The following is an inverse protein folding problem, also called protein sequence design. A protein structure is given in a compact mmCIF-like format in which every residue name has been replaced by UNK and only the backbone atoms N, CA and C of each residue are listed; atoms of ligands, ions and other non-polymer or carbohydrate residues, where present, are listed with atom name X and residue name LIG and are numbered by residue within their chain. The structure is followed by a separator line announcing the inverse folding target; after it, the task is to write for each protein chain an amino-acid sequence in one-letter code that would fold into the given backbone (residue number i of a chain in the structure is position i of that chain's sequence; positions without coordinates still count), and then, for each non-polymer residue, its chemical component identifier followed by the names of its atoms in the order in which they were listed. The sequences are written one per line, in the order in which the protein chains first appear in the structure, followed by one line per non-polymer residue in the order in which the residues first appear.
data_IF_294447602523
#
_entry.id   IF_294447602523
#
_cell.length_a   1.000
_cell.length_b   1.000
_cell.length_c   1.000
_cell.angle_alpha   90.00
_cell.angle_beta   90.00
_cell.angle_gamma   90.00
#
_symmetry.space_group_name_H-M   'P 1'
#
loop_
_entity.id
_entity.type
_entity.pdbx_description
1 polymer ?
#
# COMPACT_ATOMS: atom_id res chain seq x y z
N UNK A 1 -8.40 -14.47 27.47
CA UNK A 1 -7.03 -14.57 27.33
C UNK A 1 -6.68 -15.73 25.81
N UNK A 2 -6.79 -15.70 24.84
CA UNK A 2 -6.92 -16.65 23.61
C UNK A 2 -5.40 -16.93 23.39
N UNK A 3 -4.59 -18.11 24.15
CA UNK A 3 -2.67 -17.95 24.14
C UNK A 3 -2.30 -18.54 22.88
N UNK A 4 -3.20 -19.20 22.00
CA UNK A 4 -3.11 -19.86 20.82
C UNK A 4 -3.13 -18.93 19.49
N UNK A 5 -4.23 -18.35 19.84
CA UNK A 5 -5.00 -17.09 18.83
C UNK A 5 -3.68 -16.32 17.94
N UNK A 6 -2.82 -16.53 17.02
CA UNK A 6 -1.65 -15.75 16.45
C UNK A 6 -2.18 -14.75 15.29
N UNK A 7 -3.63 -15.61 14.61
CA UNK A 7 -4.22 -15.04 13.87
C UNK A 7 -5.82 -14.35 13.74
N UNK A 8 -6.02 -13.34 13.46
CA UNK A 8 -7.49 -12.77 14.07
C UNK A 8 -7.61 -12.54 12.34
N UNK A 9 -9.07 -12.82 12.30
CA UNK A 9 -9.57 -11.93 10.58
C UNK A 9 -11.23 -12.07 11.60
N UNK A 10 -11.72 -10.57 11.37
CA UNK A 10 -12.62 -9.81 11.84
C UNK A 10 -13.17 -9.50 10.23
N UNK A 11 -14.37 -9.53 10.07
CA UNK A 11 -15.32 -9.16 8.38
C UNK A 11 -16.96 -9.27 9.37
N UNK A 12 -17.32 -7.86 9.15
CA UNK A 12 -18.63 -7.76 9.19
C UNK A 12 -19.26 -6.55 8.68
N UNK A 13 -20.34 -6.31 8.72
CA UNK A 13 -20.85 -5.23 8.30
C UNK A 13 -20.76 -3.98 8.64
N UNK A 14 -20.33 -4.19 9.77
CA UNK A 14 -20.62 -2.33 10.93
C UNK A 14 -19.47 -2.39 11.60
N UNK A 15 -19.23 -1.19 11.53
CA UNK A 15 -17.83 -1.17 12.03
C UNK A 15 -17.68 -0.86 13.72
N UNK A 16 -19.22 -0.77 14.37
CA UNK A 16 -19.62 -1.64 15.62
C UNK A 16 -19.05 -2.17 16.04
N UNK A 17 -19.29 -3.53 15.27
CA UNK A 17 -19.18 -4.98 15.50
C UNK A 17 -17.69 -5.57 15.75
N UNK A 18 -16.68 -5.35 14.77
CA UNK A 18 -15.52 -4.92 14.91
C UNK A 18 -14.82 -4.29 15.72
N UNK A 19 -15.52 -2.61 16.52
CA UNK A 19 -15.09 -2.54 17.97
C UNK A 19 -15.36 -3.47 18.84
N UNK A 20 -16.94 -3.47 18.81
CA UNK A 20 -17.04 -4.46 20.07
C UNK A 20 -16.49 -5.70 20.22
N UNK A 21 -15.83 -6.75 19.07
CA UNK A 21 -15.19 -7.55 19.32
C UNK A 21 -13.98 -7.50 20.19
N UNK A 22 -13.68 -6.30 19.54
CA UNK A 22 -12.18 -5.84 19.91
C UNK A 22 -11.71 -5.53 21.52
N UNK A 23 -12.91 -5.14 22.13
CA UNK A 23 -13.11 -4.47 23.01
C UNK A 23 -13.18 -5.60 23.83
N UNK A 24 -13.82 -6.93 23.66
CA UNK A 24 -12.96 -8.38 24.53
C UNK A 24 -12.30 -8.43 25.22
N UNK A 25 -10.80 -7.71 24.77
CA UNK A 25 -9.13 -7.49 24.95
C UNK A 25 -9.11 -9.26 25.23
N UNK A 26 -9.19 -9.89 24.70
CA UNK A 26 -8.59 -11.81 24.57
C UNK A 26 -7.42 -11.44 23.84
N UNK A 27 -6.80 -10.96 23.26
CA UNK A 27 -6.14 -10.45 21.66
C UNK A 27 -4.97 -10.36 21.69
N UNK A 28 -3.89 -10.52 23.13
CA UNK A 28 -3.05 -9.91 23.08
C UNK A 28 -1.79 -10.44 22.69
N UNK A 29 -2.17 -12.17 22.14
CA UNK A 29 -0.93 -13.13 21.52
C UNK A 29 -1.07 -12.87 19.84
N UNK A 30 -2.41 -12.48 19.24
CA UNK A 30 -2.09 -11.98 17.89
C UNK A 30 -1.16 -11.09 17.64
N UNK A 31 -0.56 -12.11 15.89
CA UNK A 31 0.65 -11.72 15.29
C UNK A 31 0.01 -10.45 14.22
N UNK A 32 -0.90 -11.00 13.27
CA UNK A 32 -1.95 -10.97 12.69
C UNK A 32 -3.43 -10.69 12.50
N UNK A 33 -3.80 -9.55 12.26
CA UNK A 33 -5.21 -9.02 12.18
C UNK A 33 -5.49 -8.61 11.11
N UNK A 34 -6.76 -9.17 10.55
CA UNK A 34 -7.49 -8.75 8.97
C UNK A 34 -8.61 -8.35 9.89
N UNK A 35 -8.98 -7.09 9.60
CA UNK A 35 -9.83 -6.36 9.39
C UNK A 35 -10.76 -5.88 8.06
N UNK A 36 -12.20 -6.40 7.89
CA UNK A 36 -12.91 -6.12 6.71
C UNK A 36 -14.36 -5.35 6.82
N UNK A 37 -14.92 -4.49 6.38
CA UNK A 37 -16.47 -4.56 5.79
C UNK A 37 -16.94 -4.71 4.73
N UNK A 38 -17.53 -5.39 4.90
CA UNK A 38 -18.54 -5.76 4.01
C UNK A 38 -19.28 -4.52 3.77
N UNK A 39 -19.84 -4.47 2.42
CA UNK A 39 -20.72 -3.65 1.61
C UNK A 39 -22.13 -3.89 2.57
N UNK A 40 -22.89 -1.96 2.48
CA UNK A 40 -23.79 -2.29 3.73
C UNK A 40 -24.70 -1.28 2.67
N UNK A 41 -25.80 -1.60 2.33
CA UNK A 41 -27.10 -0.82 1.42
C UNK A 41 -28.20 0.08 2.95
N UNK A 42 -28.03 0.20 3.67
CA UNK A 42 -28.72 0.62 5.16
C UNK A 42 -28.38 2.56 4.99
N UNK A 43 -29.20 3.35 4.85
CA UNK A 43 -29.42 4.29 5.42
C UNK A 43 -28.87 5.26 6.44
N UNK A 44 -28.95 4.92 7.60
CA UNK A 44 -28.25 4.89 9.17
C UNK A 44 -26.94 4.94 9.45
N UNK A 45 -25.70 4.39 8.59
CA UNK A 45 -24.86 3.73 8.62
C UNK A 45 -23.66 5.00 9.29
N UNK A 46 -22.89 4.18 10.57
CA UNK A 46 -21.65 5.34 10.78
C UNK A 46 -20.91 4.99 9.66
N UNK A 47 -20.56 6.50 9.06
CA UNK A 47 -19.13 6.24 8.16
C UNK A 47 -18.31 6.57 8.67
N UNK A 48 -17.35 6.04 8.56
CA UNK A 48 -16.21 5.89 8.78
C UNK A 48 -15.26 7.17 8.47
N UNK A 49 -15.10 7.55 9.73
CA UNK A 49 -14.64 9.31 9.83
C UNK A 49 -13.05 8.70 10.65
N UNK A 50 -12.41 10.42 11.05
CA UNK A 50 -10.59 10.14 10.89
C UNK A 50 -11.03 9.68 12.84
N UNK A 51 -11.78 10.35 13.20
CA UNK A 51 -12.14 10.13 14.66
C UNK A 51 -12.72 8.77 14.96
N UNK A 52 -13.69 7.79 14.26
CA UNK A 52 -13.56 6.16 14.34
C UNK A 52 -11.93 5.55 14.08
N UNK A 53 -11.15 5.54 12.77
CA UNK A 53 -10.26 5.17 12.83
C UNK A 53 -9.41 5.68 14.02
N UNK A 54 -9.27 6.70 14.55
CA UNK A 54 -8.31 6.83 15.78
C UNK A 54 -9.09 6.08 16.72
N UNK A 55 -10.01 5.91 16.64
CA UNK A 55 -10.67 4.77 18.05
C UNK A 55 -10.24 3.61 17.33
N UNK A 56 -10.14 2.81 16.74
CA UNK A 56 -10.29 1.57 15.93
C UNK A 56 -8.29 1.33 15.86
N UNK A 57 -7.48 2.67 15.34
CA UNK A 57 -5.95 1.98 15.93
C UNK A 57 -5.57 2.00 17.21
N UNK A 58 -6.04 3.06 18.59
CA UNK A 58 -5.81 2.66 19.47
C UNK A 58 -6.35 1.25 20.03
N UNK A 59 -7.20 1.18 19.89
CA UNK A 59 -8.28 0.10 20.51
C UNK A 59 -7.44 -1.17 19.87
N UNK A 60 -6.72 -1.01 18.39
CA UNK A 60 -5.98 -2.32 17.92
C UNK A 60 -4.87 -2.22 18.63
N UNK A 61 -4.11 -1.20 18.99
CA UNK A 61 -2.75 -1.18 19.95
C UNK A 61 -3.20 -1.97 21.01
N UNK A 62 -4.18 -1.48 21.81
CA UNK A 62 -4.19 -1.83 23.20
C UNK A 62 -4.04 -3.83 23.39
N UNK A 63 -5.06 -3.77 22.33
CA UNK A 63 -5.73 -5.33 22.45
C UNK A 63 -4.49 -6.21 21.61
N UNK A 64 -3.88 -6.02 20.63
CA UNK A 64 -2.56 -6.83 20.05
C UNK A 64 -1.85 -5.99 20.10
N UNK A 65 -0.96 -5.73 21.45
CA UNK A 65 0.40 -5.08 21.53
C UNK A 65 1.38 -5.75 20.45
N UNK A 66 1.16 -7.07 20.22
CA UNK A 66 2.61 -7.88 19.42
C UNK A 66 2.10 -8.20 18.20
N UNK A 67 1.24 -7.41 17.22
CA UNK A 67 0.57 -7.49 16.08
C UNK A 67 2.07 -6.69 15.23
N UNK A 68 2.08 -7.80 14.14
CA UNK A 68 3.24 -7.61 13.20
C UNK A 68 3.02 -7.65 11.98
N UNK A 69 1.14 -8.13 11.56
CA UNK A 69 0.85 -7.93 10.23
C UNK A 69 -0.47 -7.26 10.33
N UNK A 70 -0.93 -6.38 9.74
CA UNK A 70 -2.11 -5.08 9.82
C UNK A 70 -2.21 -5.12 8.54
N UNK A 71 -3.97 -5.41 8.40
CA UNK A 71 -4.68 -5.15 7.17
C UNK A 71 -6.29 -4.65 7.39
N UNK A 72 -6.23 -3.23 7.16
CA UNK A 72 -7.75 -2.89 7.51
C UNK A 72 -7.98 -2.53 5.70
N UNK A 73 -9.59 -3.28 5.50
CA UNK A 73 -10.59 -3.21 4.23
C UNK A 73 -11.44 -3.07 4.64
N UNK A 74 -11.80 -1.35 3.98
CA UNK A 74 -12.80 -0.55 4.32
C UNK A 74 -14.09 -0.90 3.17
N UNK A 75 -13.98 -1.99 2.44
CA UNK A 75 -15.03 -2.26 1.59
C UNK A 75 -15.34 -1.75 0.30
N UNK A 76 -15.96 -2.29 -0.89
CA UNK A 76 -15.83 -1.78 -2.42
C UNK A 76 -16.48 0.08 -2.49
N UNK A 77 -17.72 -0.11 -1.63
CA UNK A 77 -18.84 0.91 -1.47
C UNK A 77 -18.16 2.40 -0.91
N UNK A 78 -17.95 2.25 -0.16
CA UNK A 78 -17.21 3.41 0.62
C UNK A 78 -15.80 3.78 0.20
N UNK A 79 -15.03 4.77 -0.71
CA UNK A 79 -14.24 5.06 -0.52
C UNK A 79 -13.86 6.19 0.96
N UNK A 80 -12.90 5.56 1.54
CA UNK A 80 -12.35 6.22 2.81
C UNK A 80 -11.69 7.41 2.76
N UNK A 81 -11.83 8.77 2.44
CA UNK A 81 -10.46 9.29 2.28
C UNK A 81 -10.03 10.09 3.53
N UNK A 82 -8.86 9.83 3.72
CA UNK A 82 -8.31 10.42 5.42
C UNK A 82 -7.93 12.20 4.69
N UNK A 83 -8.77 12.52 6.31
CA UNK A 83 -8.26 13.84 6.60
C UNK A 83 -6.92 13.98 7.34
N UNK A 84 -6.82 13.26 8.10
CA UNK A 84 -5.57 13.43 9.39
C UNK A 84 -4.84 11.97 9.04
N UNK A 85 -3.51 11.86 8.80
CA UNK A 85 -2.28 10.77 9.35
C UNK A 85 -2.60 10.68 10.68
N UNK A 86 -2.97 11.28 11.95
CA UNK A 86 -2.81 11.16 13.27
C UNK A 86 -3.77 10.08 13.70
N UNK A 87 -4.63 9.74 12.89
CA UNK A 87 -5.71 8.52 13.18
C UNK A 87 -5.12 7.41 13.24
N UNK A 88 -3.93 7.08 12.61
CA UNK A 88 -2.61 5.79 12.47
C UNK A 88 -1.49 5.99 13.74
N UNK A 89 -1.78 7.48 13.92
CA UNK A 89 -0.09 7.82 15.35
C UNK A 89 -0.03 6.18 16.31
N UNK A 90 -1.18 5.71 16.77
CA UNK A 90 -0.99 4.78 17.78
C UNK A 90 -0.40 3.56 17.09
N UNK A 91 -1.17 3.21 16.10
CA UNK A 91 0.02 2.09 15.38
C UNK A 91 1.67 2.12 15.19
N UNK A 92 1.86 3.27 15.87
CA UNK A 92 3.55 3.56 15.58
C UNK A 92 4.16 3.12 16.71
N UNK A 93 3.82 2.33 17.59
CA UNK A 93 3.80 1.43 19.04
C UNK A 93 3.94 0.64 18.43
N UNK A 94 3.72 -0.47 17.60
CA UNK A 94 3.29 -1.78 17.59
C UNK A 94 4.65 -2.30 16.17
N UNK A 95 4.96 -3.70 16.75
CA UNK A 95 6.42 -3.33 15.49
C UNK A 95 5.53 -4.16 14.26
N UNK A 96 5.14 -3.64 13.52
CA UNK A 96 4.74 -3.76 12.22
C UNK A 96 5.52 -4.08 11.24
N UNK A 97 5.41 -4.91 10.65
CA UNK A 97 6.08 -5.37 9.56
C UNK A 97 5.62 -5.45 8.02
N UNK A 98 4.21 -5.59 8.22
CA UNK A 98 3.06 -5.98 7.34
C UNK A 98 1.91 -5.13 7.38
N UNK A 99 1.50 -3.86 6.74
CA UNK A 99 0.66 -2.74 6.78
C UNK A 99 0.02 -3.16 5.45
N UNK A 100 -1.03 -2.81 5.12
CA UNK A 100 -2.26 -3.23 4.34
C UNK A 100 -3.95 -2.18 4.35
N UNK A 101 -3.67 -1.27 4.07
CA UNK A 101 -4.88 -0.38 4.26
C UNK A 101 -5.51 -0.22 2.62
N UNK A 102 -6.90 -1.20 2.72
CA UNK A 102 -7.82 -1.45 1.19
C UNK A 102 -9.09 -0.38 1.29
N UNK A 103 -9.26 0.16 0.38
CA UNK A 103 -10.38 1.33 0.27
C UNK A 103 -10.20 2.42 0.82
N UNK A 104 -8.79 2.80 1.14
CA UNK A 104 -8.44 3.95 1.77
C UNK A 104 -7.48 4.81 0.96
N UNK A 105 -8.10 6.21 0.39
CA UNK A 105 -7.34 7.04 -0.39
C UNK A 105 -7.12 7.89 0.87
N UNK A 106 -5.14 7.87 0.50
CA UNK A 106 -4.51 8.75 1.91
C UNK A 106 -4.17 10.23 0.45
N UNK A 107 -4.36 11.33 0.88
CA UNK A 107 -3.70 12.62 0.01
C UNK A 107 -1.81 12.54 0.29
N UNK A 108 -1.43 12.79 -1.39
CA UNK A 108 -0.21 12.63 -1.48
C UNK A 108 0.55 13.51 -0.35
N UNK A 109 0.20 14.69 0.43
CA UNK A 109 0.42 15.15 1.51
C UNK A 109 1.13 14.63 2.35
N UNK A 110 0.03 13.40 2.85
CA UNK A 110 -0.14 12.68 4.09
C UNK A 110 0.66 11.09 4.27
N UNK A 111 1.18 11.01 2.70
CA UNK A 111 1.79 9.46 2.64
C UNK A 111 3.17 9.76 3.79
N UNK A 112 3.87 10.53 3.52
CA UNK A 112 5.13 10.81 3.96
C UNK A 112 4.95 10.43 5.69
N UNK A 113 4.10 11.76 6.33
CA UNK A 113 3.62 11.28 7.61
C UNK A 113 3.08 9.68 7.59
N UNK A 114 2.15 9.80 7.21
CA UNK A 114 1.48 8.15 7.36
C UNK A 114 2.46 7.08 7.40
N UNK A 115 3.51 6.81 6.53
CA UNK A 115 4.74 5.68 6.67
C UNK A 115 5.52 5.95 7.15
N UNK A 116 5.66 7.09 7.72
CA UNK A 116 6.57 6.91 9.28
C UNK A 116 6.06 6.45 10.76
N UNK A 117 4.97 6.60 10.95
CA UNK A 117 4.38 5.53 11.32
C UNK A 117 4.70 4.00 11.69
N UNK A 118 5.55 3.67 10.72
CA UNK A 118 5.65 2.23 10.31
C UNK A 118 7.33 1.73 10.00
N UNK A 119 7.84 2.08 10.82
CA UNK A 119 9.45 2.01 10.82
C UNK A 119 10.11 1.06 10.11
N UNK A 120 9.13 -0.09 10.74
CA UNK A 120 9.55 -2.02 10.46
C UNK A 120 8.88 -1.85 9.63
N UNK A 121 8.30 -1.76 8.93
CA UNK A 121 7.56 -2.39 8.09
C UNK A 121 8.54 -2.66 6.55
N UNK A 122 8.40 -3.90 6.09
CA UNK A 122 8.66 -4.10 4.88
C UNK A 122 7.89 -4.23 4.06
N UNK A 123 6.64 -4.70 3.91
CA UNK A 123 5.62 -4.57 2.86
C UNK A 123 4.30 -3.10 2.98
N UNK A 124 4.21 -2.51 2.53
CA UNK A 124 3.05 -1.45 3.02
C UNK A 124 2.07 -1.43 1.23
N UNK A 125 0.68 -1.54 1.59
CA UNK A 125 0.01 -2.13 0.48
C UNK A 125 -1.14 -0.70 1.18
N UNK A 126 -1.05 0.16 -0.33
CA UNK A 126 -1.97 1.42 0.26
C UNK A 126 -2.89 1.70 -1.55
N UNK A 127 -3.13 0.74 -2.02
CA UNK A 127 -3.72 0.63 -3.31
C UNK A 127 -4.63 1.50 -3.87
N UNK A 128 -5.35 2.07 -3.17
CA UNK A 128 -6.31 3.12 -3.36
C UNK A 128 -5.84 4.73 -3.53
N UNK A 129 -4.26 4.72 -2.64
CA UNK A 129 -3.55 6.06 -3.11
C UNK A 129 -3.24 6.42 -4.25
N UNK A 130 -3.12 7.32 -4.99
CA UNK A 130 -2.79 6.95 -6.05
C UNK A 130 -1.04 8.42 -5.98
N UNK A 131 -0.35 8.06 -6.57
CA UNK A 131 0.96 8.90 -6.89
C UNK A 131 1.18 9.20 -8.34
N UNK A 132 1.70 10.55 -8.22
CA UNK A 132 2.78 10.49 -9.31
C UNK A 132 4.03 9.99 -9.54
N UNK A 133 5.09 9.47 -10.52
CA UNK A 133 5.82 8.78 -10.01
C UNK A 133 7.05 9.58 -9.32
N UNK A 134 7.20 11.23 -9.11
CA UNK A 134 7.90 11.96 -8.20
C UNK A 134 7.83 11.10 -6.86
N UNK A 135 6.51 11.39 -6.60
CA UNK A 135 5.68 10.89 -5.27
C UNK A 135 6.52 9.29 -4.53
N UNK A 136 7.00 8.29 -5.68
CA UNK A 136 7.86 7.27 -5.30
C UNK A 136 8.94 7.49 -4.63
N UNK A 137 9.69 8.48 -4.79
CA UNK A 137 10.80 8.98 -3.86
C UNK A 137 10.54 9.02 -1.99
N UNK A 138 9.08 9.12 -1.52
CA UNK A 138 8.91 9.13 -0.40
C UNK A 138 9.13 7.55 0.36
N UNK A 139 9.02 6.44 -0.37
CA UNK A 139 9.13 5.27 -0.24
C UNK A 139 10.52 4.95 -0.39
N UNK A 140 11.49 4.83 -0.98
CA UNK A 140 12.67 5.55 -1.54
C UNK A 140 13.61 5.54 0.25
N UNK A 141 12.96 6.13 0.80
CA UNK A 141 13.97 6.75 2.09
C UNK A 141 13.55 5.43 3.17
N UNK A 142 13.00 4.63 2.68
CA UNK A 142 12.23 3.70 3.94
C UNK A 142 13.50 2.37 3.84
N UNK A 143 14.54 2.39 5.03
CA UNK A 143 15.38 1.05 4.37
C UNK A 143 14.75 -0.34 4.58
N UNK A 144 13.84 -0.66 5.29
CA UNK A 144 13.46 -1.88 5.24
C UNK A 144 12.21 -2.23 4.06
N UNK A 145 11.83 -1.20 3.68
CA UNK A 145 10.90 -1.56 2.79
C UNK A 145 11.22 -2.52 1.18
N UNK A 146 10.51 -4.03 1.41
CA UNK A 146 11.17 -4.45 0.08
C UNK A 146 9.59 -4.48 -0.85
N UNK A 147 8.46 -4.40 -0.37
CA UNK A 147 7.44 -4.80 -1.34
C UNK A 147 6.48 -3.57 -0.78
N UNK A 148 6.16 -2.79 -1.51
CA UNK A 148 4.87 -1.41 -1.90
C UNK A 148 4.27 -1.79 -3.27
N UNK A 149 2.97 -1.71 -2.67
CA UNK A 149 1.61 -1.89 -3.58
C UNK A 149 0.73 -0.36 -3.23
N UNK A 150 0.57 0.23 -4.92
CA UNK A 150 0.01 1.80 -4.75
C UNK A 150 -0.55 2.32 -6.03
N UNK A 151 -1.40 3.01 -6.02
CA UNK A 151 -1.81 3.37 -7.11
C UNK A 151 -0.73 4.42 -7.98
N UNK A 152 -0.39 4.27 -9.22
CA UNK A 152 0.16 4.94 -9.64
C UNK A 152 -0.41 5.84 -11.08
N UNK A 153 -0.39 7.05 -11.26
CA UNK A 153 -0.90 7.77 -11.94
C UNK A 153 0.90 7.65 -13.12
N UNK A 154 0.41 6.68 -14.26
CA UNK A 154 2.13 6.62 -15.31
C UNK A 154 1.31 7.75 -16.80
N UNK A 155 0.62 8.39 -16.83
CA UNK A 155 0.18 9.00 -17.59
C UNK A 155 1.04 10.45 -18.21
N UNK A 156 1.97 10.69 -17.32
CA UNK A 156 3.04 11.41 -17.91
C UNK A 156 4.64 10.93 -18.39
N UNK A 157 4.68 9.22 -18.82
CA UNK A 157 5.71 9.01 -19.49
C UNK A 157 5.44 9.07 -20.60
N UNK A 158 6.20 10.49 -21.17
CA UNK A 158 6.53 10.82 -22.53
C UNK A 158 6.63 12.74 -22.66
N UNK A 159 5.95 13.12 -21.81
CA UNK A 159 6.49 14.94 -21.28
C UNK A 159 7.79 14.77 -20.83
N UNK A 160 9.08 14.23 -21.16
CA UNK A 160 10.33 15.14 -21.08
C UNK A 160 10.99 15.36 -19.76
N UNK A 161 10.35 14.28 -18.81
CA UNK A 161 10.28 14.10 -17.28
C UNK A 161 12.16 13.99 -17.31
N UNK A 162 13.22 14.74 -16.46
CA UNK A 162 14.32 14.55 -16.48
C UNK A 162 14.44 13.06 -15.63
N UNK A 163 14.92 11.77 -16.37
CA UNK A 163 14.51 10.61 -16.05
C UNK A 163 15.88 10.17 -14.95
N UNK A 164 16.48 10.90 -14.10
CA UNK A 164 17.51 10.99 -13.07
C UNK A 164 16.71 11.59 -12.27
N UNK A 165 16.20 10.20 -11.20
CA UNK A 165 16.27 10.37 -9.78
C UNK A 165 17.27 11.27 -8.97
N UNK A 166 17.15 12.45 -8.57
CA UNK A 166 17.74 13.78 -7.89
C UNK A 166 18.95 12.59 -7.26
N UNK A 167 19.98 12.70 -7.24
CA UNK A 167 21.38 12.28 -6.51
C UNK A 167 21.26 12.45 -4.63
N UNK A 168 20.14 13.53 -4.54
CA UNK A 168 19.92 13.73 -3.05
C UNK A 168 19.30 12.34 -2.38
N UNK A 169 18.56 11.93 -3.34
CA UNK A 169 17.70 10.99 -2.89
C UNK A 169 19.12 8.94 -2.48
N UNK A 170 18.61 8.46 -1.51
CA UNK A 170 19.30 7.58 -1.12
C UNK A 170 18.40 6.30 -1.57
N UNK A 171 18.15 5.51 -2.35
CA UNK A 171 17.20 4.93 -2.84
C UNK A 171 17.53 3.24 -2.22
N UNK A 172 16.33 2.71 -1.73
CA UNK A 172 15.94 2.15 -0.28
C UNK A 172 16.75 0.18 -1.31
N UNK A 173 17.92 0.32 -0.86
CA UNK A 173 18.65 -0.94 -0.86
C UNK A 173 17.99 -2.24 -0.96
N UNK A 174 17.06 -2.31 -0.16
CA UNK A 174 16.39 -3.61 0.04
C UNK A 174 15.29 -3.58 -1.33
N UNK A 175 14.63 -3.05 -1.70
CA UNK A 175 13.38 -2.88 -2.41
C UNK A 175 13.52 -3.46 -3.54
N UNK A 176 12.44 -4.36 -3.77
CA UNK A 176 11.97 -5.58 -4.84
C UNK A 176 11.14 -6.02 -5.28
N UNK A 177 9.83 -5.36 -4.80
CA UNK A 177 8.76 -6.05 -5.21
C UNK A 177 7.77 -4.21 -5.60
N UNK A 178 7.02 -3.62 -6.72
CA UNK A 178 6.05 -3.17 -7.00
C UNK A 178 4.97 -3.23 -7.42
N UNK A 179 3.97 -3.80 -6.57
CA UNK A 179 2.54 -3.94 -7.07
C UNK A 179 1.80 -2.17 -7.56
N UNK A 180 2.10 -2.13 -8.72
CA UNK A 180 0.82 -0.64 -9.46
C UNK A 180 -0.51 -1.34 -9.38
N UNK A 181 -1.15 -0.76 -8.49
CA UNK A 181 -3.38 -0.56 -8.28
C UNK A 181 -3.27 0.41 -9.32
N UNK A 182 -2.80 0.49 -10.05
CA UNK A 182 -3.65 1.06 -11.12
C UNK A 182 -4.29 0.80 -12.47
N UNK A 183 -5.58 1.57 -12.97
CA UNK A 183 -5.95 0.97 -14.39
C UNK A 183 -4.77 1.51 -15.24
N UNK A 184 -4.09 0.44 -16.39
CA UNK A 184 -3.32 1.37 -17.34
C UNK A 184 -4.36 2.34 -18.48
N UNK A 185 -3.92 3.28 -18.20
CA UNK A 185 -4.38 4.78 -19.21
C UNK A 185 -4.06 4.02 -20.61
N UNK A 186 -4.50 3.62 -21.36
CA UNK A 186 -4.32 3.30 -22.78
C UNK A 186 -2.81 3.60 -22.94
N UNK A 187 -2.56 2.48 -22.54
CA UNK A 187 -0.78 2.00 -23.12
C UNK A 187 -0.46 1.49 -24.25
N UNK A 188 -0.89 2.32 -25.18
CA UNK A 188 -0.20 2.37 -26.47
C UNK A 188 1.62 2.77 -26.66
N UNK A 189 1.57 3.07 -25.25
CA UNK A 189 2.95 3.74 -25.19
C UNK A 189 4.61 3.39 -24.74
N UNK A 190 5.62 3.21 -25.01
CA UNK A 190 6.75 2.56 -24.58
C UNK A 190 7.35 3.04 -23.32
N UNK A 191 6.85 2.02 -22.69
CA UNK A 191 7.32 1.30 -21.25
C UNK A 191 8.83 1.34 -20.74
N UNK A 192 10.05 1.45 -21.75
CA UNK A 192 11.23 1.91 -21.40
C UNK A 192 11.96 2.83 -21.11
N UNK A 193 10.75 4.26 -21.03
CA UNK A 193 11.17 5.21 -19.73
C UNK A 193 10.73 4.96 -18.32
N UNK A 194 9.95 3.93 -18.28
CA UNK A 194 9.16 3.41 -16.89
C UNK A 194 10.36 2.96 -16.24
N UNK A 195 10.78 1.44 -17.22
CA UNK A 195 11.60 1.00 -16.51
C UNK A 195 13.07 1.65 -15.85
N UNK A 196 13.66 2.77 -16.67
CA UNK A 196 14.73 3.20 -16.54
C UNK A 196 14.17 4.17 -15.02
N UNK A 197 12.99 4.79 -15.23
CA UNK A 197 13.18 5.73 -13.94
C UNK A 197 12.95 4.42 -12.68
N UNK A 198 11.97 4.02 -12.86
CA UNK A 198 12.04 2.97 -11.26
C UNK A 198 13.54 2.32 -10.95
N UNK A 199 13.99 1.53 -11.90
CA UNK A 199 15.87 1.09 -11.66
C UNK A 199 16.41 2.68 -11.24
N UNK A 200 16.46 3.64 -11.46
CA UNK A 200 16.60 5.04 -10.96
C UNK A 200 16.67 5.13 -9.30
N UNK A 201 15.11 4.74 -9.08
CA UNK A 201 14.99 4.81 -7.83
C UNK A 201 15.10 3.95 -7.10
N UNK A 202 15.30 2.99 -7.72
CA UNK A 202 15.29 1.27 -6.87
C UNK A 202 15.98 0.14 -7.85
N UNK A 203 17.47 0.61 -7.59
CA UNK A 203 18.32 -0.14 -8.44
C UNK A 203 18.18 -1.75 -8.01
N UNK A 204 17.64 -2.37 -6.95
CA UNK A 204 17.52 -3.75 -6.59
C UNK A 204 16.00 -4.11 -7.36
N UNK A 205 15.58 -3.54 -7.71
CA UNK A 205 13.70 -3.73 -8.04
C UNK A 205 13.84 -5.04 -9.11
N UNK A 206 12.97 -6.39 -8.74
CA UNK A 206 13.13 -7.30 -9.32
C UNK A 206 11.67 -8.15 -10.09
N UNK A 207 10.56 -7.50 -9.33
CA UNK A 207 9.65 -7.43 -9.79
C UNK A 207 8.45 -6.13 -10.10
N UNK A 208 7.66 -5.72 -10.88
CA UNK A 208 6.88 -4.73 -11.02
C UNK A 208 5.48 -6.05 -11.22
N UNK A 209 4.66 -5.51 -10.29
CA UNK A 209 3.11 -6.30 -10.81
C UNK A 209 2.17 -5.37 -11.06
N UNK A 210 1.14 -5.59 -11.62
CA UNK A 210 0.36 -4.75 -12.41
C UNK A 210 -1.21 -5.12 -11.76
N UNK A 211 -1.84 -4.70 -10.70
CA UNK A 211 -2.99 -5.41 -10.27
C UNK A 211 -4.54 -4.18 -10.65
N UNK A 212 -5.49 -4.44 -10.59
CA UNK A 212 -6.73 -3.45 -10.86
C UNK A 212 -6.43 -2.25 -10.21
N UNK A 213 -6.58 -1.30 -11.04
CA UNK A 213 -7.10 -0.04 -10.15
C UNK A 213 -8.66 -0.04 -10.04
N UNK A 214 -9.35 -0.08 -8.99
CA UNK A 214 -10.70 0.44 -9.18
C UNK A 214 -11.99 -0.14 -10.05
N UNK A 215 -12.65 -1.18 -10.16
CA UNK A 215 -14.14 -1.13 -10.77
C UNK A 215 -13.73 -2.72 -11.47
N UNK A 216 -14.85 -3.76 -11.46
CA UNK A 216 -15.25 -5.28 -12.05
C UNK A 216 -15.44 -4.38 -13.60
N UNK A 217 -15.57 -3.22 -14.08
CA UNK A 217 -16.45 -3.19 -15.00
C UNK A 217 -14.79 -2.86 -15.90
N UNK A 218 -14.93 -3.76 -17.05
CA UNK A 218 -14.24 -3.70 -18.62
C UNK A 218 -12.80 -3.40 -18.16
N UNK A 219 -12.07 -3.64 -17.31
CA UNK A 219 -10.73 -4.09 -17.96
C UNK A 219 -9.99 -5.77 -17.90
N UNK A 220 -9.36 -5.66 -18.92
CA UNK A 220 -8.82 -6.66 -19.35
C UNK A 220 -7.68 -7.32 -18.93
N UNK A 221 -8.06 -8.16 -17.68
CA UNK A 221 -7.05 -8.88 -16.79
C UNK A 221 -5.90 -9.44 -17.71
N UNK A 222 -5.96 -9.40 -19.16
CA UNK A 222 -4.52 -10.66 -19.58
C UNK A 222 -3.66 -9.06 -20.11
N UNK A 223 -4.84 -7.86 -20.46
CA UNK A 223 -4.00 -6.71 -20.96
C UNK A 223 -2.77 -6.53 -19.13
N UNK A 224 -3.58 -6.37 -18.42
CA UNK A 224 -2.75 -5.91 -16.96
C UNK A 224 -1.16 -7.11 -16.68
N UNK A 225 -1.56 -9.02 -17.26
CA UNK A 225 -0.53 -9.16 -17.47
C UNK A 225 0.75 -9.49 -18.25
N UNK A 226 0.07 -8.94 -19.65
CA UNK A 226 1.10 -8.64 -20.71
C UNK A 226 1.82 -7.29 -20.53
N UNK A 227 1.23 -6.17 -19.71
CA UNK A 227 2.30 -4.78 -19.37
C UNK A 227 2.98 -5.35 -18.34
N UNK A 228 2.43 -5.66 -17.27
CA UNK A 228 3.43 -6.08 -16.05
C UNK A 228 4.56 -7.09 -16.50
N UNK A 229 4.23 -8.15 -17.53
CA UNK A 229 5.52 -8.88 -18.14
C UNK A 229 6.47 -8.53 -19.12
N UNK A 230 5.69 -7.36 -20.07
CA UNK A 230 6.75 -6.26 -20.60
C UNK A 230 7.87 -5.61 -19.54
N UNK A 231 6.88 -4.73 -18.17
CA UNK A 231 7.73 -4.09 -17.68
C UNK A 231 8.58 -4.96 -16.92
N UNK A 232 9.13 -6.24 -16.60
CA UNK A 232 9.35 -7.13 -16.37
C UNK A 232 10.65 -7.50 -17.02
N UNK A 233 10.34 -7.74 -18.25
CA UNK A 233 11.27 -8.33 -19.38
C UNK A 233 12.02 -6.81 -19.01
N UNK A 234 12.08 -5.47 -19.37
CA UNK A 234 12.46 -4.33 -19.18
C UNK A 234 13.32 -4.36 -18.31
N UNK A 235 12.59 -4.25 -17.70
CA UNK A 235 13.40 -4.04 -15.79
C UNK A 235 14.66 -4.93 -15.50
N UNK A 236 14.40 -6.12 -16.07
CA UNK A 236 15.31 -7.32 -16.41
C UNK A 236 16.70 -6.80 -16.91
N UNK A 237 16.02 -6.59 -18.68
CA UNK A 237 17.17 -6.22 -19.27
C UNK A 237 17.85 -5.17 -19.19
N UNK A 238 17.05 -3.76 -18.67
CA UNK A 238 18.30 -2.80 -18.57
C UNK A 238 19.56 -3.07 -17.21
N UNK A 239 18.77 -3.69 -15.75
CA UNK A 239 19.80 -4.65 -15.55
C UNK A 239 20.86 -5.35 -15.47
N UNK A 240 21.01 -5.99 -16.11
CA UNK A 240 21.89 -6.81 -16.73
C UNK A 240 22.67 -5.98 -17.55
N UNK A 241 22.60 -4.92 -18.59
CA UNK A 241 23.47 -4.33 -19.08
C UNK A 241 23.91 -3.53 -18.37
N UNK A 242 23.20 -2.66 -17.18
CA UNK A 242 24.00 -1.58 -16.08
C UNK A 242 24.89 -3.01 -15.40
N UNK A 243 24.91 -3.85 -15.06
CA UNK A 243 25.42 -4.87 -14.56
C UNK A 243 27.23 -5.49 -15.51
N UNK A 244 26.84 -5.57 -17.18
CA UNK A 244 27.75 -5.47 -17.48
C UNK A 244 28.72 -4.25 -18.20
N UNK A 245 27.91 -3.17 -17.92
CA UNK A 245 29.08 -2.02 -17.90
C UNK A 245 29.64 -1.56 -16.90
N UNK A 246 29.77 -2.38 -15.91
CA UNK A 246 30.94 -1.95 -14.32
C UNK A 246 31.54 -2.74 -14.39
#
# INVERSE_FOLDING_TARGET
MLPLLNTLTLIAERWSDIIGILKLSVYSGVKSLTIRVIENYDDEMVVLDDALMTSLTVLITSCCPTLANLEIDCGNDYFFSLEDASGFQALASLPLHSVSLKNITVPRSMLEKLVSFFPLANTIRIPDSSLDLTGLHYFSQLPNLVHLAIGLNVSLIGASVPFQADPVFKGASGFQILEIASSPANLTVDLSPLARYLLSVWPNLKQVDWTYGLGPEQEDRERNIVIANALNALVSTHRIISATNR
#
